data_IF_208679217519
#
_entry.id   IF_208679217519
#
_cell.length_a   1.000
_cell.length_b   1.000
_cell.length_c   1.000
_cell.angle_alpha   90.00
_cell.angle_beta   90.00
_cell.angle_gamma   90.00
#
_symmetry.space_group_name_H-M   'P 1'
#
loop_
_entity.id
_entity.type
_entity.pdbx_description
1 polymer ?
#
# COMPACT_ATOMS: atom_id res chain seq x y z
N UNK A 1 13.63 66.03 -16.27
CA UNK A 1 12.72 66.54 -15.65
C UNK A 1 11.29 65.99 -16.24
N UNK A 2 10.76 65.57 -15.30
CA UNK A 2 8.85 65.80 -15.39
C UNK A 2 8.43 66.00 -16.92
N UNK A 3 7.77 65.18 -17.14
CA UNK A 3 5.71 65.22 -17.29
C UNK A 3 5.11 64.21 -18.06
N UNK A 4 4.03 63.87 -17.33
CA UNK A 4 3.27 62.58 -17.67
C UNK A 4 2.31 63.03 -18.95
N UNK A 5 1.69 62.52 -19.44
CA UNK A 5 -0.04 62.22 -19.88
C UNK A 5 -0.83 60.72 -19.65
N UNK A 6 -1.52 60.47 -18.97
CA UNK A 6 -3.45 59.59 -18.93
C UNK A 6 -3.96 60.16 -20.07
N UNK A 7 -4.43 58.97 -20.75
CA UNK A 7 -5.93 58.21 -21.12
C UNK A 7 -6.87 58.52 -21.66
N UNK A 8 -7.44 58.38 -22.76
CA UNK A 8 -8.65 57.73 -23.24
C UNK A 8 -8.72 56.44 -23.62
N UNK A 9 -9.62 56.12 -23.25
CA UNK A 9 -10.04 54.99 -23.91
C UNK A 9 -11.51 54.89 -24.69
N UNK A 10 -11.44 54.26 -26.35
CA UNK A 10 -12.79 53.89 -26.42
C UNK A 10 -12.75 52.38 -26.72
N UNK A 11 -13.94 51.77 -26.28
CA UNK A 11 -14.12 50.07 -26.25
C UNK A 11 -14.40 50.38 -28.17
N UNK A 12 -14.02 49.04 -28.41
CA UNK A 12 -14.61 49.00 -30.21
C UNK A 12 -14.22 47.37 -30.38
N UNK A 13 -15.41 46.66 -30.42
CA UNK A 13 -16.28 45.28 -30.77
C UNK A 13 -14.62 44.72 -31.69
N UNK A 14 -14.45 43.55 -31.46
CA UNK A 14 -13.79 41.91 -32.02
C UNK A 14 -14.81 41.59 -33.15
N UNK A 15 -13.53 41.36 -34.36
CA UNK A 15 -14.78 40.33 -34.79
C UNK A 15 -13.92 39.24 -34.89
N UNK A 16 -14.85 37.87 -34.80
CA UNK A 16 -14.59 36.49 -34.91
C UNK A 16 -13.73 36.04 -36.01
N UNK A 17 -11.88 35.97 -35.16
CA UNK A 17 -11.11 35.03 -36.29
C UNK A 17 -11.31 33.66 -36.23
N UNK A 18 -11.57 33.01 -37.33
CA UNK A 18 -12.17 31.83 -37.68
C UNK A 18 -10.56 31.05 -37.62
N UNK A 19 -10.18 30.43 -36.59
CA UNK A 19 -8.94 29.77 -36.27
C UNK A 19 -8.81 28.61 -37.29
N UNK A 20 -8.05 28.30 -38.87
CA UNK A 20 -7.89 27.41 -39.60
C UNK A 20 -6.64 25.84 -39.04
N UNK A 21 -7.46 25.15 -38.17
CA UNK A 21 -6.45 23.74 -37.89
C UNK A 21 -5.73 23.31 -39.48
N UNK A 22 -4.15 23.58 -39.52
CA UNK A 22 -3.90 22.87 -40.60
C UNK A 22 -3.74 20.89 -40.07
N UNK A 23 -4.16 20.41 -40.18
CA UNK A 23 -3.82 18.81 -39.71
C UNK A 23 -3.29 18.40 -40.51
N UNK A 24 -1.90 18.28 -39.88
CA UNK A 24 -0.78 17.51 -41.25
C UNK A 24 -1.47 15.94 -41.30
N UNK A 25 -1.83 15.80 -42.51
CA UNK A 25 -1.56 14.38 -42.54
C UNK A 25 -0.60 13.21 -42.56
N UNK A 26 0.27 12.76 -41.57
CA UNK A 26 1.18 12.28 -41.50
C UNK A 26 0.71 10.80 -42.78
N UNK A 27 1.34 10.20 -43.05
CA UNK A 27 0.75 8.84 -43.71
C UNK A 27 1.10 8.15 -42.47
N UNK A 28 0.21 6.81 -42.07
CA UNK A 28 0.01 5.82 -41.86
C UNK A 28 1.17 4.72 -41.32
N UNK A 29 1.73 4.89 -41.28
CA UNK A 29 2.91 3.75 -41.28
C UNK A 29 2.16 3.07 -40.23
N UNK A 30 1.86 1.77 -41.32
CA UNK A 30 1.41 0.51 -40.79
C UNK A 30 2.15 0.39 -38.87
N UNK A 31 1.68 0.42 -38.14
CA UNK A 31 2.13 0.26 -37.05
C UNK A 31 2.15 -1.38 -36.76
N UNK A 32 3.86 -2.06 -36.91
CA UNK A 32 3.56 -3.73 -36.87
C UNK A 32 2.90 -4.36 -35.59
N UNK A 33 1.54 -4.63 -35.67
CA UNK A 33 0.83 -5.38 -34.32
C UNK A 33 1.63 -6.44 -34.86
N UNK A 34 2.81 -7.04 -33.67
CA UNK A 34 3.08 -8.54 -33.51
C UNK A 34 2.19 -8.92 -32.67
N UNK A 35 0.99 -8.90 -33.03
CA UNK A 35 -0.04 -10.00 -32.27
C UNK A 35 0.82 -11.38 -31.67
N UNK A 36 1.48 -11.06 -30.53
CA UNK A 36 2.35 -12.19 -30.31
C UNK A 36 1.18 -13.28 -29.77
N UNK A 37 1.41 -14.30 -29.95
CA UNK A 37 0.43 -15.68 -29.48
C UNK A 37 0.39 -15.59 -28.30
N UNK A 38 -1.03 -16.55 -28.27
CA UNK A 38 -1.19 -16.97 -26.21
C UNK A 38 0.13 -17.76 -26.02
N UNK A 39 0.61 -18.57 -27.10
CA UNK A 39 2.05 -19.11 -26.56
C UNK A 39 3.26 -18.83 -26.57
N UNK A 40 3.12 -17.27 -27.26
CA UNK A 40 4.59 -16.33 -26.84
C UNK A 40 4.30 -15.17 -25.62
N UNK A 41 2.97 -15.05 -24.79
CA UNK A 41 3.07 -14.05 -23.91
C UNK A 41 1.96 -15.02 -22.79
N UNK A 42 1.61 -15.82 -22.95
CA UNK A 42 0.61 -16.42 -22.00
C UNK A 42 -0.99 -16.21 -21.99
N UNK A 43 -1.36 -17.02 -21.30
CA UNK A 43 -2.92 -17.03 -21.25
C UNK A 43 -3.07 -16.70 -19.93
N UNK A 44 -4.40 -15.93 -19.23
CA UNK A 44 -5.04 -16.02 -18.32
C UNK A 44 -5.80 -17.12 -17.85
N UNK A 45 -5.58 -17.80 -16.63
CA UNK A 45 -6.35 -19.22 -16.28
C UNK A 45 -7.97 -18.44 -15.69
N UNK A 46 -8.68 -19.61 -15.71
CA UNK A 46 -9.82 -18.94 -14.46
C UNK A 46 -9.18 -18.40 -13.28
N UNK A 47 -9.77 -17.54 -12.60
CA UNK A 47 -9.55 -16.93 -11.07
C UNK A 47 -9.88 -18.49 -10.44
N UNK A 48 -9.03 -18.50 -9.32
CA UNK A 48 -9.33 -19.28 -8.45
C UNK A 48 -9.42 -18.26 -6.87
N UNK A 49 -9.54 -19.45 -5.67
CA UNK A 49 -10.67 -18.67 -4.49
C UNK A 49 -9.74 -19.42 -3.55
N UNK A 50 -9.42 -18.36 -2.38
CA UNK A 50 -8.90 -18.86 -1.37
C UNK A 50 -10.18 -19.42 -0.77
N UNK A 51 -9.96 -20.27 0.10
CA UNK A 51 -10.90 -21.81 0.74
C UNK A 51 -11.58 -21.34 2.24
N UNK A 52 -12.80 -21.22 1.74
CA UNK A 52 -13.32 -20.75 2.98
C UNK A 52 -14.98 -20.31 2.84
N UNK A 53 -16.32 -20.35 3.81
CA UNK A 53 -17.29 -20.26 3.48
C UNK A 53 -17.38 -18.55 3.29
N UNK A 54 -17.94 -18.19 2.62
CA UNK A 54 -18.33 -16.55 2.04
C UNK A 54 -17.63 -15.31 2.59
N UNK A 55 -16.44 -15.81 2.34
CA UNK A 55 -15.25 -14.89 2.82
C UNK A 55 -15.26 -14.20 4.23
N UNK A 56 -14.71 -14.68 5.24
CA UNK A 56 -14.92 -14.16 6.27
C UNK A 56 -14.35 -12.90 6.45
N UNK A 57 -15.19 -11.45 7.19
CA UNK A 57 -14.40 -10.43 7.36
C UNK A 57 -13.04 -10.54 7.63
N UNK A 58 -11.69 -9.27 7.32
CA UNK A 58 -10.46 -9.18 7.71
C UNK A 58 -10.66 -9.25 8.68
N UNK A 59 -9.93 -9.98 9.78
CA UNK A 59 -9.11 -9.95 11.03
C UNK A 59 -8.60 -9.14 11.93
N UNK A 60 -9.43 -8.22 12.07
CA UNK A 60 -8.54 -6.97 12.97
C UNK A 60 -7.92 -7.20 14.25
N UNK A 61 -6.81 -7.52 14.06
CA UNK A 61 -5.66 -7.91 15.15
C UNK A 61 -5.98 -9.14 16.06
N UNK A 62 -6.71 -9.97 15.05
CA UNK A 62 -6.89 -11.42 15.25
C UNK A 62 -8.60 -11.40 16.48
N UNK A 63 -8.82 -10.55 16.07
CA UNK A 63 -10.52 -10.12 16.23
C UNK A 63 -11.20 -10.47 14.40
N UNK A 64 -12.20 -11.18 14.88
CA UNK A 64 -13.07 -11.12 13.94
C UNK A 64 -13.36 -9.73 13.36
N UNK A 65 -13.30 -8.95 12.10
CA UNK A 65 -13.86 -7.90 11.46
C UNK A 65 -15.36 -7.40 11.85
N UNK A 66 -15.47 -6.55 12.51
CA UNK A 66 -17.26 -5.87 12.52
C UNK A 66 -17.78 -5.93 11.29
N UNK A 67 -17.18 -5.98 9.99
CA UNK A 67 -18.24 -5.62 8.64
C UNK A 67 -18.86 -7.31 8.23
N UNK A 68 -20.13 -6.71 7.07
CA UNK A 68 -20.53 -8.34 7.15
C UNK A 68 -19.96 -8.91 6.30
N UNK A 69 -19.71 -10.35 6.43
CA UNK A 69 -18.80 -11.09 5.53
C UNK A 69 -19.57 -11.22 4.48
N UNK A 70 -18.77 -11.36 3.68
CA UNK A 70 -19.44 -10.99 2.10
C UNK A 70 -20.39 -11.95 1.61
N UNK A 71 -21.47 -11.38 0.69
CA UNK A 71 -22.67 -12.13 0.23
C UNK A 71 -22.55 -13.64 0.76
N UNK A 72 -23.74 -14.26 0.85
CA UNK A 72 -23.20 -16.01 1.18
C UNK A 72 -22.99 -16.34 -0.47
N UNK A 73 -21.85 -17.28 -1.18
CA UNK A 73 -21.04 -17.83 -1.98
C UNK A 73 -20.17 -17.24 -2.93
N UNK A 74 -19.83 -15.54 -2.10
CA UNK A 74 -19.12 -14.76 -2.90
C UNK A 74 -17.38 -15.44 -2.48
N UNK A 75 -16.92 -15.12 -3.46
CA UNK A 75 -15.16 -15.96 -3.43
C UNK A 75 -14.72 -15.04 -2.73
N UNK A 76 -13.57 -15.35 -1.87
CA UNK A 76 -12.65 -14.91 -1.72
C UNK A 76 -11.41 -14.98 -2.76
N UNK A 77 -11.24 -13.76 -3.17
CA UNK A 77 -10.16 -13.46 -4.29
C UNK A 77 -8.85 -13.63 -3.46
N UNK A 78 -7.85 -14.04 -3.92
CA UNK A 78 -6.47 -14.03 -2.88
C UNK A 78 -6.23 -12.32 -3.19
N UNK A 79 -6.30 -11.55 -2.73
CA UNK A 79 -5.72 -10.39 -2.44
C UNK A 79 -4.12 -10.29 -2.20
N UNK A 80 -3.00 -10.07 -2.92
CA UNK A 80 -1.72 -10.08 -3.19
C UNK A 80 -1.32 -8.70 -3.39
N UNK A 81 -1.07 -7.66 -2.73
CA UNK A 81 -0.39 -6.74 -2.98
C UNK A 81 1.01 -6.82 -3.17
N UNK A 82 1.79 -8.08 -2.47
CA UNK A 82 2.68 -8.27 -2.83
C UNK A 82 3.12 -9.81 -2.99
N UNK A 83 3.97 -10.47 -3.95
CA UNK A 83 3.63 -11.91 -4.06
C UNK A 83 5.31 -12.52 -4.15
N UNK A 84 5.60 -13.76 -3.90
CA UNK A 84 7.39 -14.26 -3.98
C UNK A 84 7.16 -15.98 -4.20
N UNK A 85 7.35 -16.05 -5.74
CA UNK A 85 8.07 -17.63 -5.93
C UNK A 85 8.71 -18.00 -4.89
N UNK A 86 8.85 -18.80 -3.79
CA UNK A 86 9.50 -19.62 -3.34
C UNK A 86 10.24 -20.37 -3.97
N UNK A 87 11.55 -21.20 -3.18
CA UNK A 87 12.42 -22.04 -3.97
C UNK A 87 11.72 -23.61 -4.61
N UNK A 88 10.73 -24.13 -3.72
CA UNK A 88 9.59 -24.88 -4.04
C UNK A 88 8.77 -24.53 -4.77
N UNK A 89 8.46 -23.31 -5.56
CA UNK A 89 7.46 -23.30 -6.28
C UNK A 89 5.75 -22.53 -5.71
N UNK A 90 5.70 -22.29 -4.46
CA UNK A 90 4.70 -22.26 -3.91
C UNK A 90 5.04 -20.87 -4.03
N UNK A 91 3.97 -19.91 -3.67
CA UNK A 91 4.22 -18.40 -3.87
C UNK A 91 3.46 -18.05 -2.23
N UNK A 92 4.13 -17.35 -1.21
CA UNK A 92 4.24 -16.20 -0.84
C UNK A 92 3.71 -14.83 -1.31
N UNK A 93 2.32 -14.82 -0.49
CA UNK A 93 1.63 -13.36 -0.47
C UNK A 93 1.06 -12.88 0.54
N UNK A 94 1.38 -11.71 0.78
CA UNK A 94 0.08 -11.09 1.23
C UNK A 94 -0.91 -10.33 0.79
N UNK A 95 -1.73 -9.60 1.86
CA UNK A 95 -2.98 -8.84 1.43
C UNK A 95 -2.39 -7.41 1.25
N UNK A 96 -3.09 -6.55 0.75
CA UNK A 96 -2.90 -5.12 1.38
C UNK A 96 -4.26 -4.53 1.73
N UNK A 97 -4.39 -3.60 2.27
CA UNK A 97 -5.38 -2.74 2.70
C UNK A 97 -6.80 -3.57 3.54
N UNK A 98 -6.30 -4.56 4.40
CA UNK A 98 -7.21 -5.59 5.33
C UNK A 98 -8.06 -4.59 6.08
N UNK A 99 -9.48 -4.85 6.23
CA UNK A 99 -10.34 -4.03 6.88
C UNK A 99 -11.03 -2.77 5.99
N UNK A 100 -10.64 -3.28 4.38
CA UNK A 100 -11.24 -2.37 3.70
C UNK A 100 -12.96 -2.33 3.81
N UNK A 101 -13.79 -3.88 3.90
CA UNK A 101 -14.83 -3.72 3.73
C UNK A 101 -15.69 -3.29 4.74
N UNK A 102 -14.97 -2.59 6.00
CA UNK A 102 -15.37 -1.50 6.92
C UNK A 102 -15.99 -0.45 6.73
N UNK A 103 -14.69 0.10 5.31
CA UNK A 103 -15.48 1.71 5.12
C UNK A 103 -16.65 1.49 4.63
N UNK A 104 -17.31 2.81 5.28
CA UNK A 104 -18.65 3.40 5.16
C UNK A 104 -19.49 4.45 3.88
N UNK A 105 -18.08 5.49 4.22
CA UNK A 105 -18.41 6.86 3.65
C UNK A 105 -17.07 7.04 2.88
N UNK A 106 -15.82 7.25 3.17
CA UNK A 106 -14.46 7.49 2.81
C UNK A 106 -13.01 6.81 3.33
N UNK A 107 -12.60 6.20 2.44
CA UNK A 107 -11.04 5.54 3.26
C UNK A 107 -10.57 7.08 3.40
N UNK A 108 -10.83 8.13 3.11
CA UNK A 108 -9.51 9.09 3.38
C UNK A 108 -10.30 9.18 5.25
N UNK A 109 -11.32 8.79 5.64
CA UNK A 109 -11.84 9.86 6.66
C UNK A 109 -11.79 8.59 7.68
N UNK A 110 -12.15 7.08 7.23
CA UNK A 110 -12.34 5.97 8.53
C UNK A 110 -11.39 4.87 8.11
N UNK A 111 -9.93 4.50 7.25
CA UNK A 111 -9.32 3.78 7.17
C UNK A 111 -8.17 3.77 8.02
N UNK A 112 -7.58 4.69 8.58
CA UNK A 112 -7.04 5.13 9.70
C UNK A 112 -7.27 3.97 10.92
N UNK A 113 -8.67 4.06 11.22
CA UNK A 113 -9.10 3.45 12.14
C UNK A 113 -9.80 1.83 11.82
N UNK A 114 -9.93 1.68 10.57
CA UNK A 114 -10.54 0.10 9.91
C UNK A 114 -9.25 -0.52 9.87
N UNK A 115 -8.15 0.03 9.31
CA UNK A 115 -6.97 -0.84 9.02
C UNK A 115 -6.72 -1.97 10.23
N UNK A 116 -6.63 -3.53 9.02
CA UNK A 116 -5.72 -4.46 9.74
C UNK A 116 -4.50 -4.29 9.33
N UNK A 117 -4.07 -5.46 10.65
CA UNK A 117 -2.82 -5.91 9.91
C UNK A 117 -2.11 -6.89 8.86
N UNK A 118 -1.88 -6.65 7.73
CA UNK A 118 -2.21 -7.60 6.80
C UNK A 118 -1.87 -9.24 6.99
N UNK A 119 -2.56 -10.24 6.43
CA UNK A 119 -2.72 -11.10 6.49
C UNK A 119 -1.56 -12.23 5.60
N UNK A 120 -0.89 -12.77 5.74
CA UNK A 120 0.17 -13.83 4.56
C UNK A 120 -0.23 -15.07 4.54
N UNK A 121 -0.45 -15.31 3.18
CA UNK A 121 -0.69 -16.80 2.97
C UNK A 121 0.31 -17.47 1.92
N UNK A 122 0.57 -18.29 1.84
CA UNK A 122 1.27 -19.58 1.21
C UNK A 122 0.60 -20.49 -0.06
N UNK A 123 0.66 -20.12 -1.06
CA UNK A 123 -0.01 -20.75 -2.10
C UNK A 123 0.66 -21.82 -2.59
N UNK A 124 0.01 -23.21 -2.83
CA UNK A 124 0.88 -24.09 -3.94
C UNK A 124 -0.33 -24.32 -5.14
N UNK A 125 0.44 -24.53 -6.33
CA UNK A 125 -0.26 -24.27 -7.96
C UNK A 125 -0.02 -25.90 -8.16
N UNK A 126 0.96 -26.65 -7.30
CA UNK A 126 1.22 -28.06 -7.13
C UNK A 126 -0.26 -29.09 -7.09
N UNK A 127 -1.53 -29.17 -8.70
CA UNK A 127 -2.26 -29.71 -8.35
C UNK A 127 -3.76 -28.57 -8.08
N UNK A 128 -4.65 -28.70 -7.49
CA UNK A 128 -5.22 -27.83 -7.19
C UNK A 128 -5.26 -27.13 -6.10
N UNK A 129 -5.52 -26.35 -6.23
CA UNK A 129 -4.86 -24.72 -5.56
C UNK A 129 -4.87 -25.12 -3.98
N UNK A 130 -4.15 -25.11 -3.06
CA UNK A 130 -3.85 -24.78 -1.52
C UNK A 130 -3.13 -24.55 -1.01
N UNK A 131 -3.66 -24.06 0.31
CA UNK A 131 -3.01 -23.11 1.55
C UNK A 131 -2.51 -23.43 2.75
N UNK A 132 -1.52 -22.71 3.04
CA UNK A 132 -1.41 -22.67 4.57
C UNK A 132 -0.73 -21.17 4.99
N UNK A 133 -0.97 -21.38 6.08
CA UNK A 133 -1.09 -20.00 6.93
C UNK A 133 0.63 -19.77 7.52
N UNK A 134 1.01 -18.64 7.31
CA UNK A 134 2.39 -18.53 7.56
C UNK A 134 2.27 -17.88 9.02
N UNK A 135 3.20 -18.35 10.05
CA UNK A 135 3.15 -17.89 11.80
C UNK A 135 4.14 -16.69 12.44
N UNK A 136 3.95 -15.71 13.03
CA UNK A 136 2.49 -15.13 12.88
C UNK A 136 2.13 -14.87 11.47
N UNK A 137 0.23 -15.22 11.37
CA UNK A 137 -0.25 -14.50 9.79
C UNK A 137 0.07 -13.81 9.35
N UNK A 138 0.62 -12.31 10.69
CA UNK A 138 0.06 -11.04 10.20
C UNK A 138 1.44 -10.40 9.87
N UNK A 139 2.58 -11.11 9.37
CA UNK A 139 3.52 -10.70 9.22
C UNK A 139 4.72 -10.28 10.53
N UNK A 140 3.91 -10.16 11.96
CA UNK A 140 4.75 -9.64 12.59
C UNK A 140 4.39 -8.78 12.81
N UNK A 141 3.22 -7.96 12.66
CA UNK A 141 2.61 -6.75 12.71
C UNK A 141 2.38 -6.52 14.75
N UNK A 142 2.98 -5.52 14.89
CA UNK A 142 3.55 -5.01 16.24
C UNK A 142 2.34 -3.82 16.73
N UNK A 143 1.31 -4.25 17.53
CA UNK A 143 0.44 -3.09 18.06
C UNK A 143 1.32 -2.46 18.85
N UNK A 144 2.70 -2.62 19.01
CA UNK A 144 3.67 -1.52 20.13
C UNK A 144 4.54 -0.49 18.88
N UNK A 145 4.76 -0.86 17.56
CA UNK A 145 4.99 0.16 17.08
C UNK A 145 4.45 1.96 17.06
N UNK A 146 5.61 2.20 17.52
CA UNK A 146 5.36 3.73 17.69
C UNK A 146 5.55 4.90 16.40
N UNK A 147 4.63 5.52 15.74
CA UNK A 147 4.69 6.50 14.56
C UNK A 147 5.58 7.95 15.13
N UNK A 148 6.18 8.21 13.82
CA UNK A 148 6.63 10.17 14.04
C UNK A 148 5.25 10.75 13.96
N UNK A 149 5.03 10.71 15.19
CA UNK A 149 3.64 12.12 14.83
C UNK A 149 3.76 13.02 14.63
N UNK A 150 2.88 14.41 13.69
CA UNK A 150 3.22 15.45 13.35
C UNK A 150 3.52 16.69 14.61
N UNK A 151 2.80 16.42 15.87
CA UNK A 151 3.01 16.94 16.99
C UNK A 151 2.73 15.76 18.38
N UNK A 152 4.13 15.34 18.83
CA UNK A 152 4.52 14.29 19.46
C UNK A 152 3.96 14.46 20.79
N UNK A 153 4.04 15.64 21.11
CA UNK A 153 2.86 16.04 22.94
C UNK A 153 2.17 17.06 22.72
N UNK A 154 1.14 16.80 21.95
CA UNK A 154 0.26 18.33 22.00
C UNK A 154 -0.43 18.09 23.22
N UNK A 155 -0.90 19.35 23.74
CA UNK A 155 -1.17 19.98 24.91
C UNK A 155 -2.57 19.48 25.09
N UNK A 156 -3.39 19.26 26.55
CA UNK A 156 -4.95 18.66 26.17
C UNK A 156 -5.39 20.48 25.75
N UNK A 157 -6.74 20.47 24.88
CA UNK A 157 -7.67 19.07 24.95
C UNK A 157 -7.14 18.20 23.49
N UNK A 158 -5.89 18.93 22.68
CA UNK A 158 -5.63 18.42 21.52
C UNK A 158 -5.43 16.88 21.37
N UNK A 159 -4.82 16.26 22.54
CA UNK A 159 -4.07 15.11 22.64
C UNK A 159 -5.26 13.34 22.08
N UNK A 160 -6.61 13.80 22.76
CA UNK A 160 -7.32 12.87 21.63
C UNK A 160 -7.89 13.15 20.20
N UNK A 161 -6.97 14.11 20.23
CA UNK A 161 -7.35 14.58 18.25
C UNK A 161 -6.11 14.20 17.50
N UNK A 162 -5.06 14.32 18.27
CA UNK A 162 -4.10 14.65 17.03
C UNK A 162 -3.28 13.05 17.90
N UNK A 163 -2.51 12.91 17.05
CA UNK A 163 -1.89 11.81 17.54
C UNK A 163 -2.99 10.22 17.61
N UNK A 164 -4.02 9.89 16.94
CA UNK A 164 -4.95 8.82 17.26
C UNK A 164 -4.79 7.93 16.27
N UNK A 165 -4.02 7.01 17.22
CA UNK A 165 -3.03 5.34 16.88
C UNK A 165 -4.56 4.60 16.20
N UNK A 166 -4.27 4.10 14.82
CA UNK A 166 -5.00 3.34 13.97
C UNK A 166 -5.16 1.50 14.52
N UNK A 167 -5.32 1.07 14.04
CA UNK A 167 -5.40 -1.18 14.36
C UNK A 167 -4.26 -1.40 13.80
N UNK A 168 -3.74 -0.84 12.52
CA UNK A 168 -2.72 -1.35 11.81
C UNK A 168 -1.10 -1.09 12.15
N UNK A 169 -0.99 -0.39 12.92
CA UNK A 169 0.12 0.15 13.51
C UNK A 169 1.89 -0.07 12.73
N UNK A 170 1.85 -1.74 12.18
CA UNK A 170 3.30 -2.01 11.50
C UNK A 170 3.15 -2.86 10.38
N UNK A 171 1.97 -2.74 9.39
CA UNK A 171 1.00 -3.76 8.67
C UNK A 171 2.37 -3.95 7.54
N UNK A 172 2.41 -4.96 6.55
CA UNK A 172 3.21 -5.40 5.75
C UNK A 172 2.86 -4.03 4.38
N UNK A 173 1.37 -3.59 4.29
CA UNK A 173 1.56 -2.68 3.44
C UNK A 173 2.45 -2.07 2.81
N UNK A 174 2.55 -2.05 1.43
CA UNK A 174 3.89 -1.07 1.07
C UNK A 174 5.49 -1.17 1.33
N UNK A 175 5.58 -2.61 2.29
CA UNK A 175 6.73 -3.13 2.27
C UNK A 175 7.48 -3.13 0.81
N UNK A 176 8.37 -3.94 0.63
CA UNK A 176 9.12 -4.87 -0.34
C UNK A 176 9.67 -5.73 0.05
N UNK A 177 10.37 -6.68 -0.77
CA UNK A 177 11.28 -7.71 -0.23
C UNK A 177 11.51 -8.21 -1.44
N UNK A 178 13.03 -9.18 -1.01
CA UNK A 178 14.13 -9.71 -2.00
C UNK A 178 14.45 -11.35 -1.24
N UNK A 179 14.42 -11.64 -1.76
CA UNK A 179 15.46 -13.25 -1.54
C UNK A 179 16.74 -12.93 -0.90
N UNK A 180 16.78 -13.60 0.71
CA UNK A 180 18.43 -13.97 0.85
C UNK A 180 18.95 -15.19 -0.23
N UNK A 181 19.97 -15.79 -0.15
CA UNK A 181 20.82 -16.29 -0.36
C UNK A 181 20.36 -17.81 -0.05
N UNK A 182 20.27 -17.73 1.46
CA UNK A 182 19.43 -19.50 1.99
C UNK A 182 18.42 -19.37 1.63
N UNK A 183 17.23 -18.78 0.53
CA UNK A 183 15.89 -19.18 0.22
C UNK A 183 15.09 -18.25 1.20
N UNK A 184 15.57 -17.56 2.27
CA UNK A 184 14.20 -16.93 3.04
C UNK A 184 14.25 -15.65 2.40
N UNK A 185 12.76 -15.08 2.60
CA UNK A 185 12.03 -13.87 2.24
C UNK A 185 12.25 -12.69 2.81
N UNK A 186 13.28 -11.71 2.54
CA UNK A 186 13.47 -10.44 3.37
C UNK A 186 12.45 -9.50 3.10
N UNK A 187 11.95 -8.68 3.76
CA UNK A 187 11.28 -7.87 3.87
C UNK A 187 11.30 -6.16 4.51
N UNK A 188 11.19 -5.15 3.64
CA UNK A 188 11.47 -3.81 4.82
C UNK A 188 10.57 -2.90 4.86
N UNK A 189 10.28 -2.06 5.52
CA UNK A 189 9.50 -1.36 5.27
C UNK A 189 7.32 -1.62 5.61
N UNK A 190 6.53 -1.06 5.29
CA UNK A 190 5.38 -1.14 5.93
C UNK A 190 4.50 0.14 6.00
N UNK A 191 3.61 0.06 6.42
CA UNK A 191 2.25 1.02 6.86
C UNK A 191 2.21 0.62 8.60
N UNK A 192 2.16 1.91 9.38
CA UNK A 192 1.50 2.35 9.88
C UNK A 192 0.15 3.32 9.74
N UNK A 193 -0.63 3.07 10.09
CA UNK A 193 -2.01 3.56 10.05
C UNK A 193 -2.51 4.27 11.49
N UNK A 194 -2.96 5.49 10.92
CA UNK A 194 -3.63 6.13 11.92
C UNK A 194 -4.13 7.39 11.70
N UNK A 195 -4.80 8.46 12.37
CA UNK A 195 -5.60 9.57 12.17
C UNK A 195 -4.82 10.63 13.07
N UNK A 196 -4.96 11.31 12.00
CA UNK A 196 -4.42 13.35 12.50
C UNK A 196 -4.83 14.51 11.41
N UNK A 197 -5.67 14.74 12.01
CA UNK A 197 -6.25 14.68 13.47
C UNK A 197 -7.84 13.67 13.17
N UNK A 198 -7.80 12.95 14.51
CA UNK A 198 -9.44 12.37 14.85
C UNK A 198 -10.15 13.00 15.13
N UNK A 199 -11.51 12.62 15.01
CA UNK A 199 -12.81 12.72 15.47
C UNK A 199 -12.74 11.91 16.90
N UNK A 200 -12.52 12.11 18.42
CA UNK A 200 -12.47 11.33 19.84
C UNK A 200 -13.84 10.85 19.55
N UNK A 201 -13.94 9.43 20.03
CA UNK A 201 -15.29 8.74 19.51
C UNK A 201 -16.31 8.11 18.92
N UNK A 202 -15.18 8.61 18.00
CA UNK A 202 -15.72 7.91 16.65
C UNK A 202 -14.70 6.96 15.56
N UNK A 203 -14.81 6.71 14.22
CA UNK A 203 -14.01 6.20 13.73
C UNK A 203 -13.41 6.88 12.36
N UNK A 204 -14.12 8.38 12.76
CA UNK A 204 -13.69 9.54 11.98
C UNK A 204 -12.27 10.11 11.68
N UNK A 205 -11.22 10.56 10.81
CA UNK A 205 -10.24 11.05 11.04
C UNK A 205 -9.51 11.21 9.94
N UNK A 206 -8.80 12.29 9.58
CA UNK A 206 -7.80 12.10 8.24
C UNK A 206 -6.58 11.21 8.81
N UNK A 207 -6.88 10.46 7.79
CA UNK A 207 -6.13 9.37 7.72
C UNK A 207 -4.54 9.87 7.23
N UNK A 208 -3.77 8.86 7.78
CA UNK A 208 -1.96 8.74 7.86
C UNK A 208 -1.64 7.51 7.23
N UNK A 209 -0.56 7.56 6.27
CA UNK A 209 0.21 6.36 6.08
C UNK A 209 1.35 6.62 6.19
N UNK A 210 1.88 6.20 7.49
CA UNK A 210 3.64 6.11 7.63
C UNK A 210 4.23 4.99 7.66
N UNK A 211 5.17 5.08 6.50
CA UNK A 211 6.59 4.00 6.61
C UNK A 211 6.79 3.44 7.95
N UNK A 212 6.75 2.22 7.49
CA UNK A 212 7.89 1.69 9.11
C UNK A 212 8.95 1.61 8.65
N UNK A 213 9.63 1.72 9.82
CA UNK A 213 10.95 0.93 10.21
C UNK A 213 11.30 -0.38 9.87
N UNK A 214 10.58 -1.44 10.28
CA UNK A 214 10.57 -2.74 10.36
C UNK A 214 11.05 -3.40 8.99
N UNK A 215 11.71 -4.58 9.63
CA UNK A 215 12.08 -5.38 8.84
C UNK A 215 11.72 -6.94 9.32
N UNK A 216 11.77 -7.86 8.29
CA UNK A 216 10.89 -9.04 8.30
C UNK A 216 11.89 -10.03 7.98
N UNK A 217 11.95 -11.02 8.48
CA UNK A 217 12.14 -12.30 7.81
C UNK A 217 11.17 -13.43 7.39
N UNK A 218 10.25 -13.97 6.57
CA UNK A 218 9.84 -15.38 6.10
C UNK A 218 10.86 -16.35 5.67
N UNK A 219 10.73 -17.34 6.92
CA UNK A 219 11.45 -18.79 6.42
C UNK A 219 10.66 -20.08 5.92
N UNK A 220 10.85 -20.19 4.35
CA UNK A 220 10.04 -21.28 3.68
C UNK A 220 9.99 -22.47 4.10
N UNK A 221 11.14 -22.84 4.81
CA UNK A 221 11.09 -23.86 5.70
C UNK A 221 10.18 -24.64 6.87
N UNK A 222 10.30 -23.04 7.46
CA UNK A 222 9.20 -23.17 9.03
C UNK A 222 8.09 -22.71 8.74
N UNK A 223 7.88 -21.78 7.83
CA UNK A 223 6.82 -21.23 7.42
C UNK A 223 6.77 -20.28 8.41
N UNK A 224 7.63 -19.80 9.05
CA UNK A 224 7.56 -18.62 10.05
C UNK A 224 8.32 -17.20 9.57
N UNK A 225 7.64 -16.16 9.80
CA UNK A 225 7.98 -14.79 10.06
C UNK A 225 8.85 -14.70 11.05
N UNK A 226 9.48 -13.60 11.33
CA UNK A 226 10.84 -13.11 12.25
C UNK A 226 10.93 -11.80 12.54
N UNK A 227 10.94 -10.33 12.89
CA UNK A 227 11.04 -9.35 12.99
C UNK A 227 12.36 -9.57 13.43
N UNK A 228 13.00 -8.39 12.74
CA UNK A 228 14.61 -8.20 12.69
C UNK A 228 14.88 -6.58 12.89
N UNK A 229 16.24 -6.34 12.74
CA UNK A 229 16.65 -5.26 13.15
C UNK A 229 15.80 -3.99 12.55
N UNK A 230 15.48 -2.97 13.09
CA UNK A 230 14.82 -1.38 12.78
C UNK A 230 15.93 -0.72 11.69
N UNK A 231 15.66 -0.51 10.28
CA UNK A 231 16.32 0.61 9.82
C UNK A 231 16.10 1.94 10.56
N UNK A 232 17.37 2.88 10.08
CA UNK A 232 17.32 4.35 10.50
C UNK A 232 15.90 4.93 10.16
N UNK A 233 14.81 4.84 9.45
CA UNK A 233 14.01 5.55 8.59
C UNK A 233 13.18 5.06 8.41
N UNK A 234 12.12 5.46 8.38
CA UNK A 234 11.06 4.51 8.49
C UNK A 234 10.80 4.80 6.90
N UNK A 235 10.08 3.83 6.39
CA UNK A 235 9.87 3.44 4.59
C UNK A 235 9.09 2.84 3.98
N UNK A 236 7.28 3.56 3.23
CA UNK A 236 6.42 2.86 2.70
C UNK A 236 6.75 3.46 1.23
N UNK A 237 6.93 2.43 0.75
CA UNK A 237 7.69 1.82 -0.59
C UNK A 237 8.45 1.99 -1.23
N UNK A 238 9.70 1.15 -0.51
CA UNK A 238 10.88 1.49 -0.40
C UNK A 238 11.33 0.49 -1.96
N UNK A 239 12.41 0.90 -2.12
CA UNK A 239 12.96 -0.31 -3.38
C UNK A 239 14.01 -1.11 -2.39
N UNK A 240 14.31 -2.73 -3.01
CA UNK A 240 15.39 -3.24 -2.55
C UNK A 240 16.24 -4.07 -3.53
N UNK A 241 17.42 -3.60 -3.59
CA UNK A 241 18.44 -4.66 -4.41
C UNK A 241 19.28 -5.83 -3.25
N UNK A 242 19.26 -6.89 -3.56
CA UNK A 242 19.95 -7.74 -2.91
C UNK A 242 21.88 -7.13 -3.53
N UNK A 243 22.54 -6.98 -3.24
CA UNK A 243 24.24 -6.56 -3.62
C UNK A 243 24.95 -8.14 -3.75
N UNK A 244 25.88 -8.19 -4.53
CA UNK A 244 26.91 -9.15 -4.41
C UNK A 244 27.38 -9.87 -3.25
N UNK A 245 27.95 -9.17 -2.19
CA UNK A 245 28.21 -9.07 -1.25
C UNK A 245 26.79 -9.98 -0.26
N UNK A 246 25.97 -10.20 -0.68
CA UNK A 246 24.92 -10.75 0.12
C UNK A 246 24.03 -9.34 1.17
N UNK A 247 24.63 -8.31 1.42
CA UNK A 247 23.82 -7.15 1.98
C UNK A 247 22.87 -6.72 0.95
N UNK A 248 22.24 -6.05 1.68
CA UNK A 248 20.50 -5.59 1.13
C UNK A 248 20.62 -4.11 1.08
N UNK A 249 21.09 -3.47 -0.36
CA UNK A 249 20.32 -2.00 -0.14
C UNK A 249 18.89 -1.69 0.06
N UNK A 250 18.48 -0.76 0.59
CA UNK A 250 17.64 -0.12 0.52
C UNK A 250 17.22 1.09 0.05
N UNK A 251 16.37 1.23 -0.76
CA UNK A 251 16.35 2.98 -1.41
C UNK A 251 15.09 3.12 -1.56
N UNK A 252 14.57 4.75 -1.33
CA UNK A 252 13.50 5.69 -1.73
C UNK A 252 12.28 5.21 -0.45
N UNK A 253 11.40 5.53 -0.99
CA UNK A 253 10.53 5.33 0.08
C UNK A 253 10.21 6.71 1.00
N UNK A 254 8.83 6.95 1.66
CA UNK A 254 8.73 8.36 2.06
C UNK A 254 8.25 7.57 3.32
N UNK A 255 8.50 8.27 4.28
CA UNK A 255 7.97 8.22 6.06
C UNK A 255 6.41 8.76 6.22
N UNK A 256 6.30 9.58 5.36
CA UNK A 256 4.83 10.24 5.64
C UNK A 256 4.17 10.30 4.17
N UNK A 257 2.83 10.00 3.77
CA UNK A 257 2.04 9.77 2.54
C UNK A 257 1.56 11.06 2.62
N UNK A 258 0.22 11.19 3.40
CA UNK A 258 -1.06 12.04 3.22
C UNK A 258 -0.49 13.61 4.03
N UNK A 259 0.23 13.69 4.76
CA UNK A 259 1.03 15.39 5.59
C UNK A 259 2.35 14.71 5.51
N UNK A 260 3.31 14.88 4.52
CA UNK A 260 4.81 15.54 4.48
C UNK A 260 5.09 16.57 4.84
N UNK A 261 5.33 16.28 6.29
CA UNK A 261 5.67 17.08 7.33
C UNK A 261 7.30 16.31 7.90
N UNK A 262 8.39 16.93 7.24
CA UNK A 262 9.84 16.08 8.24
C UNK A 262 10.15 17.17 8.66
N UNK A 263 10.29 16.86 10.19
CA UNK A 263 10.69 18.15 11.19
C UNK A 263 12.05 18.19 11.47
N UNK A 264 12.75 16.70 10.90
CA UNK A 264 14.12 16.49 11.33
C UNK A 264 15.23 16.07 9.92
N UNK A 265 14.73 15.92 8.65
CA UNK A 265 14.84 15.56 7.51
C UNK A 265 15.88 14.44 7.46
N UNK A 266 16.00 13.50 6.12
CA UNK A 266 15.07 13.64 5.31
C UNK A 266 13.78 12.80 4.76
#
# INVERSE_FOLDING_TARGET
>A
MARSIGVRGRLAFLPLAILILLVAVAPDLPAASVAASPAQIGTFDLPFVEPGPNCPPDAINGQPGDGPAGPAGTPCKPAAVSAAVLPGGSILYWDGLEGMEDIKYSTALEYGKAAGCDESRVLSLAGAPSWSTPRPNDGTCSLGYQPTYLVPNPPAPLQPILNQQGNAPDALFCSSLVFLRNGTVFTAGGTDYYNEPGIPGTPYGAVELEGTRTTRMFNPASGRWTRLADMGYGRWYPSLVTLPSGDIFVASGVTKLVAPVYPQQP
#
